data_IF_692982117744
#
_entry.id   IF_692982117744
#
_cell.length_a   1.000
_cell.length_b   1.000
_cell.length_c   1.000
_cell.angle_alpha   90.00
_cell.angle_beta   90.00
_cell.angle_gamma   90.00
#
_symmetry.space_group_name_H-M   'P 1'
#
loop_
_entity.id
_entity.type
_entity.pdbx_description
1 polymer ?
#
# COMPACT_ATOMS: atom_id res chain seq x y z
N UNK A 1 13.83 -20.41 7.49
CA UNK A 1 12.90 -20.25 6.59
C UNK A 1 13.32 -19.83 5.13
N UNK A 2 12.57 -20.63 4.13
CA UNK A 2 13.10 -20.55 2.96
C UNK A 2 12.00 -19.29 2.54
N UNK A 3 12.42 -18.20 1.98
CA UNK A 3 11.68 -17.01 1.39
C UNK A 3 11.25 -17.82 0.10
N UNK A 4 9.52 -18.16 0.35
CA UNK A 4 8.56 -18.08 -0.63
C UNK A 4 8.92 -17.21 -1.62
N UNK A 5 9.09 -17.15 -3.11
CA UNK A 5 8.87 -16.37 -3.97
C UNK A 5 7.37 -16.18 -4.59
N UNK A 6 6.77 -15.27 -3.95
CA UNK A 6 5.41 -14.90 -4.52
C UNK A 6 5.46 -14.56 -5.75
N UNK A 7 6.71 -13.26 -6.02
CA UNK A 7 5.91 -12.34 -7.27
C UNK A 7 7.43 -12.91 -8.38
N UNK A 8 7.23 -12.93 -9.44
CA UNK A 8 7.77 -13.22 -10.47
C UNK A 8 8.02 -12.37 -11.61
N UNK A 9 9.29 -12.54 -12.40
CA UNK A 9 9.60 -12.08 -13.82
C UNK A 9 7.95 -11.98 -14.32
N UNK A 10 7.04 -12.61 -14.70
CA UNK A 10 5.49 -12.52 -14.73
C UNK A 10 4.63 -11.99 -14.69
N UNK A 11 4.80 -11.33 -13.27
CA UNK A 11 3.58 -10.72 -12.78
C UNK A 11 4.10 -9.70 -13.32
N UNK A 12 5.41 -8.90 -13.04
CA UNK A 12 5.65 -8.04 -14.21
C UNK A 12 5.60 -7.65 -15.76
N UNK A 13 5.81 -9.09 -16.12
CA UNK A 13 5.65 -8.95 -17.86
C UNK A 13 4.33 -8.25 -17.56
N UNK A 14 2.97 -9.40 -17.17
CA UNK A 14 1.43 -9.08 -17.22
C UNK A 14 1.59 -7.66 -16.59
N UNK A 15 1.81 -6.99 -15.97
CA UNK A 15 1.35 -5.35 -15.85
C UNK A 15 1.72 -4.59 -16.56
N UNK A 16 3.07 -4.90 -17.75
CA UNK A 16 3.92 -4.23 -18.61
C UNK A 16 2.77 -4.03 -19.96
N UNK A 17 2.08 -5.10 -19.88
CA UNK A 17 1.36 -5.68 -21.15
C UNK A 17 -0.19 -5.08 -21.15
N UNK A 18 -0.79 -5.72 -19.58
CA UNK A 18 -1.87 -4.77 -19.52
C UNK A 18 -1.88 -3.45 -19.39
N UNK A 19 -0.84 -2.31 -19.29
CA UNK A 19 -0.13 -0.76 -19.64
C UNK A 19 -0.67 -0.96 -21.02
N UNK A 20 0.16 -1.39 -21.96
CA UNK A 20 0.44 -1.74 -23.19
C UNK A 20 -1.45 -1.90 -23.65
N UNK A 21 -1.75 -2.74 -23.54
CA UNK A 21 -3.28 -3.17 -23.34
C UNK A 21 -4.45 -2.72 -22.41
N UNK A 22 -4.48 -1.31 -22.09
CA UNK A 22 -5.54 -1.50 -21.05
C UNK A 22 -6.81 -0.84 -21.71
N UNK A 23 -7.35 -2.21 -21.91
CA UNK A 23 -9.10 -1.90 -22.59
C UNK A 23 -9.33 -3.33 -21.67
N UNK A 24 -10.54 -3.79 -21.90
CA UNK A 24 -11.65 -4.66 -21.41
C UNK A 24 -11.45 -5.80 -21.77
N UNK A 25 -11.53 -5.79 -23.15
CA UNK A 25 -11.31 -6.96 -24.28
C UNK A 25 -10.41 -7.70 -24.00
N UNK A 26 -9.50 -7.10 -23.74
CA UNK A 26 -7.51 -7.54 -23.49
C UNK A 26 -7.34 -8.56 -22.27
N UNK A 27 -8.33 -7.33 -21.35
CA UNK A 27 -8.09 -8.00 -19.67
C UNK A 27 -8.79 -9.31 -19.76
N UNK A 28 -10.30 -9.58 -20.28
CA UNK A 28 -10.84 -10.31 -20.31
C UNK A 28 -10.41 -12.13 -20.54
N UNK A 29 -9.48 -11.27 -21.93
CA UNK A 29 -9.31 -12.66 -22.38
C UNK A 29 -8.06 -12.85 -21.80
N UNK A 30 -7.37 -12.43 -20.71
CA UNK A 30 -6.24 -12.50 -19.70
C UNK A 30 -6.23 -12.90 -18.63
N UNK A 31 -7.68 -12.79 -18.19
CA UNK A 31 -8.15 -12.72 -16.78
C UNK A 31 -7.37 -14.09 -16.38
N UNK A 32 -7.73 -15.16 -16.82
CA UNK A 32 -7.04 -16.36 -15.67
C UNK A 32 -5.42 -15.71 -15.66
N UNK A 33 -4.50 -15.32 -16.53
CA UNK A 33 -3.21 -15.06 -16.22
C UNK A 33 -3.42 -13.91 -15.19
N UNK A 34 -4.07 -12.97 -15.36
CA UNK A 34 -4.40 -12.38 -13.95
C UNK A 34 -4.23 -12.75 -12.46
N UNK A 35 -5.53 -13.73 -12.35
CA UNK A 35 -5.50 -14.46 -11.17
C UNK A 35 -4.12 -15.11 -10.82
N UNK A 36 -3.55 -15.95 -11.67
CA UNK A 36 -2.66 -17.17 -11.28
C UNK A 36 -1.28 -16.04 -11.32
N UNK A 37 -0.65 -15.14 -12.02
CA UNK A 37 0.44 -14.57 -11.76
C UNK A 37 0.32 -13.30 -10.85
N UNK A 38 -0.79 -13.02 -10.48
CA UNK A 38 -0.56 -11.39 -9.93
C UNK A 38 -1.80 -11.33 -8.92
N UNK A 39 -2.89 -11.88 -8.96
CA UNK A 39 -3.85 -11.84 -8.01
C UNK A 39 -3.68 -13.22 -6.81
N UNK A 40 -3.21 -14.01 -7.57
CA UNK A 40 -3.17 -15.26 -6.41
C UNK A 40 -2.30 -15.39 -5.64
N UNK A 41 -0.90 -14.73 -6.31
CA UNK A 41 0.42 -14.57 -5.72
C UNK A 41 0.29 -13.37 -4.61
N UNK A 42 -0.36 -12.41 -4.73
CA UNK A 42 -0.97 -11.25 -3.67
C UNK A 42 -0.92 -11.97 -2.92
N UNK A 43 -2.38 -12.74 -3.12
CA UNK A 43 -3.01 -13.35 -1.62
C UNK A 43 -2.31 -14.47 -0.86
N UNK A 44 -1.82 -14.97 -1.61
CA UNK A 44 -0.23 -16.46 -0.94
C UNK A 44 0.44 -14.75 -0.47
N UNK A 45 0.96 -14.07 -0.53
CA UNK A 45 1.92 -13.14 -0.06
C UNK A 45 0.99 -12.47 1.14
N UNK A 46 -0.11 -12.40 1.00
CA UNK A 46 -0.56 -11.45 2.01
C UNK A 46 -0.91 -12.66 3.45
N UNK A 47 -0.95 -13.50 2.81
CA UNK A 47 -1.37 -14.81 4.20
C UNK A 47 -0.18 -15.59 4.64
N UNK A 48 1.00 -15.36 4.08
CA UNK A 48 2.37 -15.82 4.34
C UNK A 48 3.06 -14.69 5.01
N UNK A 49 2.67 -13.29 4.77
CA UNK A 49 2.96 -12.24 5.27
C UNK A 49 2.24 -12.29 7.02
N UNK A 50 1.07 -12.82 7.45
CA UNK A 50 0.66 -12.54 8.58
C UNK A 50 1.20 -12.71 9.86
N UNK A 51 2.04 -13.67 10.05
CA UNK A 51 2.60 -13.80 10.90
C UNK A 51 4.12 -13.10 11.32
N UNK A 52 4.52 -12.55 10.13
CA UNK A 52 5.58 -11.52 10.30
C UNK A 52 4.89 -9.90 10.47
N UNK A 53 3.83 -9.87 10.02
CA UNK A 53 3.56 -8.72 10.79
C UNK A 53 2.58 -8.95 12.20
N UNK A 54 2.08 -9.87 12.42
CA UNK A 54 1.93 -10.12 13.77
C UNK A 54 3.62 -9.51 14.65
N UNK A 55 4.45 -10.10 14.39
CA UNK A 55 5.69 -9.66 14.74
C UNK A 55 6.01 -8.43 14.99
N UNK A 56 5.87 -7.57 13.93
CA UNK A 56 5.89 -6.01 13.85
C UNK A 56 4.65 -5.25 14.62
N UNK A 57 3.46 -5.90 14.57
CA UNK A 57 2.41 -5.32 15.76
C UNK A 57 1.11 -6.15 15.46
N UNK A 58 0.71 -6.76 16.53
CA UNK A 58 -0.61 -7.48 16.93
C UNK A 58 -1.76 -6.50 16.21
N UNK A 59 -1.58 -5.19 16.25
CA UNK A 59 -2.95 -4.42 15.72
C UNK A 59 -3.03 -4.37 14.17
N UNK A 60 -2.10 -4.83 13.44
CA UNK A 60 -2.43 -4.80 12.10
C UNK A 60 -2.69 -5.89 11.29
N UNK A 61 -3.35 -6.14 10.36
CA UNK A 61 -4.68 -7.22 9.56
C UNK A 61 -3.89 -7.58 8.56
N UNK A 62 -3.42 -8.79 8.37
CA UNK A 62 -3.60 -9.25 7.22
C UNK A 62 -4.60 -9.85 6.15
N UNK A 63 -5.06 -9.47 5.64
CA UNK A 63 -6.65 -10.88 4.85
C UNK A 63 -6.71 -10.56 3.44
N UNK A 64 -6.19 -12.23 3.12
CA UNK A 64 -6.05 -12.40 1.64
C UNK A 64 -7.58 -12.51 1.37
N UNK A 65 -8.50 -12.07 1.84
CA UNK A 65 -9.85 -11.80 0.86
C UNK A 65 -9.93 -11.60 -0.32
N UNK A 66 -9.99 -12.29 -1.61
CA UNK A 66 -10.19 -11.46 -2.57
C UNK A 66 -10.99 -9.72 -2.86
N UNK A 67 -12.03 -9.57 -2.27
CA UNK A 67 -12.68 -8.62 -2.11
C UNK A 67 -12.85 -8.03 -0.79
N UNK A 68 -12.47 -6.64 -0.26
CA UNK A 68 -12.63 -6.34 0.54
C UNK A 68 -11.42 -6.24 2.05
N UNK A 69 -10.38 -7.30 1.53
CA UNK A 69 -8.78 -7.42 2.05
C UNK A 69 -7.95 -6.51 1.71
N UNK A 70 -6.68 -7.18 2.57
CA UNK A 70 -5.69 -6.07 2.33
C UNK A 70 -5.23 -5.87 0.84
N UNK A 71 -5.89 -6.95 0.04
CA UNK A 71 -5.21 -6.61 -1.53
C UNK A 71 -6.19 -5.38 -2.05
N UNK A 72 -5.74 -4.18 -3.23
CA UNK A 72 -6.30 -3.97 -3.82
C UNK A 72 -7.53 -4.41 -5.29
N UNK A 73 -8.59 -3.71 -5.07
CA UNK A 73 -9.21 -4.07 -6.43
C UNK A 73 -7.84 -3.42 -7.67
N UNK A 74 -8.12 -4.12 -8.50
CA UNK A 74 -7.25 -4.07 -9.94
C UNK A 74 -8.07 -2.47 -10.89
N UNK A 75 -9.46 -2.51 -10.59
CA UNK A 75 -10.15 -1.31 -11.62
C UNK A 75 -9.83 -0.11 -10.51
N UNK A 76 -9.52 0.89 -11.85
CA UNK A 76 -9.61 2.65 -11.31
C UNK A 76 -10.82 2.93 -11.46
N UNK A 77 -10.60 3.77 -10.23
CA UNK A 77 -11.80 5.20 -9.94
C UNK A 77 -11.45 6.28 -11.19
N UNK A 78 -12.25 6.31 -12.39
CA UNK A 78 -11.89 7.03 -13.42
C UNK A 78 -12.72 8.41 -13.52
N UNK A 79 -13.99 8.27 -12.60
CA UNK A 79 -14.78 9.30 -12.80
C UNK A 79 -14.14 10.72 -12.90
N UNK A 80 -13.28 11.24 -12.79
CA UNK A 80 -12.54 12.43 -12.13
C UNK A 80 -11.11 12.30 -13.12
N UNK A 81 -10.87 11.66 -13.61
CA UNK A 81 -9.84 11.26 -13.70
C UNK A 81 -9.68 11.70 -15.82
N UNK A 82 -8.85 12.38 -16.23
CA UNK A 82 -8.34 12.45 -17.82
C UNK A 82 -8.35 11.22 -18.59
N UNK A 83 -7.30 10.40 -17.92
CA UNK A 83 -7.00 9.26 -18.30
C UNK A 83 -8.36 8.15 -17.77
N UNK A 84 -9.20 7.73 -18.65
CA UNK A 84 -9.78 6.78 -19.07
C UNK A 84 -9.77 5.06 -18.78
N UNK A 85 -8.30 5.13 -19.08
CA UNK A 85 -7.72 3.46 -18.66
C UNK A 85 -8.88 2.70 -17.41
N UNK A 86 -9.23 1.64 -17.76
CA UNK A 86 -10.19 1.01 -16.82
C UNK A 86 -9.04 0.14 -15.51
N UNK A 87 -8.14 -0.20 -15.62
CA UNK A 87 -7.39 -0.80 -15.07
C UNK A 87 -5.87 -0.46 -14.20
N UNK A 88 -6.09 -0.65 -12.77
CA UNK A 88 -4.48 -0.21 -12.52
C UNK A 88 -3.20 -1.11 -13.23
N UNK A 89 -2.57 -0.49 -13.48
CA UNK A 89 -0.71 -0.85 -14.31
C UNK A 89 -0.12 -1.51 -13.05
N UNK A 90 -0.49 -1.67 -11.71
CA UNK A 90 0.02 -1.61 -10.27
C UNK A 90 -0.68 -2.60 -9.52
N UNK A 91 -0.22 -3.30 -8.49
CA UNK A 91 -0.97 -3.61 -7.53
C UNK A 91 -0.50 -3.42 -5.86
N UNK A 92 -1.51 -3.04 -5.68
CA UNK A 92 -1.36 -2.41 -3.80
C UNK A 92 -1.35 -3.03 -3.21
N UNK A 93 -0.92 -3.75 -1.58
CA UNK A 93 -1.24 -4.53 -0.75
C UNK A 93 -1.34 -3.25 0.41
N UNK A 94 -2.34 -3.40 1.45
CA UNK A 94 -2.34 -2.09 2.42
C UNK A 94 -2.95 -3.89 3.89
N UNK A 95 -1.46 -3.50 4.83
CA UNK A 95 -2.04 -3.71 6.23
C UNK A 95 -2.67 -2.58 6.97
N UNK A 96 -3.89 -2.86 7.30
CA UNK A 96 -4.55 -1.69 8.33
C UNK A 96 -4.86 -1.99 9.57
N UNK A 97 -4.33 -0.89 10.25
CA UNK A 97 -4.55 -1.02 11.79
C UNK A 97 -5.86 -1.54 11.97
N UNK A 98 -6.41 -2.23 13.52
CA UNK A 98 -7.61 -2.76 13.59
C UNK A 98 -8.73 -2.23 14.26
N UNK A 99 -7.79 -0.40 14.46
CA UNK A 99 -8.66 0.40 15.25
C UNK A 99 -9.47 1.26 13.84
N UNK A 100 -9.06 0.69 12.52
CA UNK A 100 -8.79 2.06 11.07
C UNK A 100 -10.49 0.96 10.37
N UNK A 101 -11.18 1.80 10.24
CA UNK A 101 -12.00 1.05 9.45
C UNK A 101 -11.98 2.01 7.61
N UNK A 102 -11.32 2.93 7.77
CA UNK A 102 -10.59 3.74 6.72
C UNK A 102 -9.55 3.98 6.55
N UNK A 103 -8.82 5.13 5.90
CA UNK A 103 -7.41 5.52 5.14
C UNK A 103 -7.06 6.55 6.38
N UNK A 104 -7.80 6.64 7.50
CA UNK A 104 -7.14 7.79 8.71
C UNK A 104 -6.49 6.75 9.86
N UNK A 105 -6.30 5.81 9.82
CA UNK A 105 -5.39 4.60 10.65
C UNK A 105 -4.23 4.38 10.11
N UNK A 106 -3.09 4.40 10.97
CA UNK A 106 -1.77 3.83 10.36
C UNK A 106 -1.57 2.75 10.32
N UNK A 107 -0.73 2.39 8.68
CA UNK A 107 -0.91 0.98 7.51
C UNK A 107 0.31 1.14 7.28
N UNK A 108 0.99 -0.21 6.96
CA UNK A 108 1.66 -0.74 6.27
C UNK A 108 1.23 -0.74 4.70
N UNK A 109 1.58 -0.33 3.26
CA UNK A 109 1.90 -0.34 2.25
C UNK A 109 3.13 -1.04 1.26
N UNK A 110 2.49 -1.86 0.68
CA UNK A 110 3.35 -2.30 -0.74
C UNK A 110 3.03 -2.21 -1.80
N UNK A 111 3.50 -1.63 -2.84
CA UNK A 111 3.59 -1.20 -4.24
C UNK A 111 4.05 -1.87 -5.08
N UNK A 112 3.51 -2.19 -6.07
CA UNK A 112 4.02 -3.21 -7.29
C UNK A 112 3.84 -2.84 -8.43
N UNK A 113 4.84 -2.35 -9.15
CA UNK A 113 4.33 -1.59 -10.35
C UNK A 113 6.42 -2.19 -10.97
N UNK A 114 6.37 -2.29 -12.04
CA UNK A 114 7.45 -2.37 -13.39
C UNK A 114 8.27 -0.93 -12.94
N UNK A 115 9.33 -0.93 -12.16
CA UNK A 115 10.53 0.18 -12.12
C UNK A 115 9.81 0.84 -10.95
N UNK A 116 8.70 1.07 -10.42
CA UNK A 116 8.81 1.83 -9.49
C UNK A 116 7.74 1.37 -8.55
N UNK A 117 8.58 -0.14 -7.64
CA UNK A 117 7.80 -0.51 -6.95
C UNK A 117 8.56 0.08 -5.62
N UNK A 118 7.74 -0.15 -4.17
CA UNK A 118 8.05 0.75 -3.30
C UNK A 118 7.35 0.30 -1.87
N UNK A 119 8.14 0.33 -0.78
CA UNK A 119 7.22 0.17 0.29
C UNK A 119 7.03 1.36 1.41
N UNK A 120 5.59 1.83 1.97
CA UNK A 120 5.07 2.99 2.59
C UNK A 120 4.94 2.40 4.04
N UNK A 121 5.05 3.18 4.86
CA UNK A 121 4.05 3.12 6.24
C UNK A 121 3.75 4.60 6.74
N UNK A 122 3.10 4.44 7.90
CA UNK A 122 2.31 5.82 8.37
C UNK A 122 0.56 6.07 8.26
N UNK A 123 0.40 7.23 8.13
CA UNK A 123 -1.05 8.06 7.31
C UNK A 123 -0.88 8.66 6.90
N UNK A 124 -1.55 8.00 5.83
CA UNK A 124 -2.29 8.43 4.45
C UNK A 124 -3.26 9.61 4.77
N UNK A 125 -3.33 11.18 4.29
CA UNK A 125 -4.10 12.01 4.83
C UNK A 125 -5.16 12.17 5.90
N UNK A 126 -4.11 12.06 7.10
CA UNK A 126 -5.48 12.27 7.95
C UNK A 126 -6.35 13.07 8.11
N UNK A 127 -7.22 12.99 8.68
CA UNK A 127 -8.11 13.96 9.06
C UNK A 127 -7.91 15.13 9.95
N UNK A 128 -8.54 16.22 9.92
CA UNK A 128 -8.13 17.42 10.69
C UNK A 128 -8.03 17.04 12.38
N UNK A 129 -8.48 16.40 12.99
CA UNK A 129 -8.09 15.84 14.52
C UNK A 129 -7.24 14.94 14.44
N UNK A 130 -7.14 13.67 13.68
CA UNK A 130 -6.32 12.38 13.54
C UNK A 130 -4.77 13.72 13.41
N UNK A 131 -4.52 14.55 12.79
CA UNK A 131 -3.79 15.19 12.55
C UNK A 131 -3.08 16.04 13.69
N UNK A 132 -3.91 16.88 14.36
CA UNK A 132 -3.65 17.47 15.84
C UNK A 132 -3.39 16.46 16.69
N UNK A 133 -3.80 15.19 16.81
CA UNK A 133 -3.01 14.45 17.69
C UNK A 133 -1.85 13.97 17.26
N UNK A 134 -1.63 13.88 16.18
CA UNK A 134 -0.31 13.31 15.58
C UNK A 134 0.95 14.42 16.12
N UNK A 135 0.73 16.00 15.59
CA UNK A 135 1.28 16.86 16.12
C UNK A 135 1.46 16.90 17.12
N UNK A 136 0.36 16.71 18.42
CA UNK A 136 0.57 17.00 19.91
C UNK A 136 1.87 15.59 19.85
N UNK A 137 1.53 14.62 20.06
CA UNK A 137 2.69 13.49 19.95
C UNK A 137 3.73 13.81 19.81
N UNK A 138 4.74 14.52 18.60
CA UNK A 138 5.36 15.01 18.20
C UNK A 138 6.02 16.20 19.16
N UNK A 139 5.41 17.03 19.44
CA UNK A 139 5.56 17.91 20.26
C UNK A 139 5.62 17.56 21.91
N UNK A 140 5.11 16.62 22.28
CA UNK A 140 5.14 16.13 23.42
C UNK A 140 6.87 15.14 23.41
N UNK A 141 6.89 14.61 22.70
CA UNK A 141 7.99 13.83 22.79
C UNK A 141 8.83 13.92 21.40
N UNK A 142 9.76 15.16 21.29
CA UNK A 142 10.68 15.33 20.24
C UNK A 142 11.53 14.60 19.92
N UNK A 143 12.28 13.69 20.72
CA UNK A 143 13.08 13.13 21.22
C UNK A 143 12.55 11.51 20.22
N UNK A 144 11.89 10.81 20.54
CA UNK A 144 11.12 9.85 19.92
C UNK A 144 10.91 10.11 18.78
N UNK A 145 10.44 10.75 18.31
CA UNK A 145 10.20 11.52 17.00
C UNK A 145 11.56 11.45 16.17
N UNK A 146 12.39 11.96 16.60
CA UNK A 146 13.62 12.12 15.81
C UNK A 146 14.13 10.26 15.84
N UNK A 147 14.47 10.15 16.81
CA UNK A 147 14.46 8.01 16.97
C UNK A 147 13.25 7.90 16.16
N UNK A 148 12.50 7.64 15.77
CA UNK A 148 11.87 7.55 14.91
C UNK A 148 11.48 7.59 13.49
N UNK A 149 12.47 8.55 13.04
CA UNK A 149 13.05 9.49 11.78
C UNK A 149 14.28 8.31 11.47
N UNK A 150 14.98 7.95 12.57
CA UNK A 150 16.54 7.37 12.47
C UNK A 150 16.73 6.18 11.90
N UNK A 151 15.29 5.29 11.02
CA UNK A 151 15.18 4.28 11.24
C UNK A 151 16.13 3.87 9.76
N UNK A 152 16.99 3.32 10.17
CA UNK A 152 18.46 2.62 9.35
C UNK A 152 17.72 2.40 8.05
N UNK A 153 18.25 2.21 6.84
CA UNK A 153 18.48 1.77 5.31
C UNK A 153 17.25 1.46 4.41
N UNK A 154 16.69 2.66 4.01
CA UNK A 154 15.31 2.84 3.18
C UNK A 154 14.28 3.78 3.08
N UNK A 155 13.80 3.85 4.37
CA UNK A 155 13.07 4.65 4.09
C UNK A 155 13.12 6.18 4.27
N UNK A 156 12.39 6.93 3.88
CA UNK A 156 12.31 8.33 3.55
C UNK A 156 10.87 9.30 4.17
N UNK A 157 10.81 9.90 5.14
CA UNK A 157 9.70 11.03 5.10
C UNK A 157 9.66 12.03 3.52
N UNK A 158 7.70 11.82 3.14
CA UNK A 158 7.80 12.26 1.70
C UNK A 158 6.55 13.07 1.87
N UNK A 159 5.95 13.71 1.01
CA UNK A 159 4.54 14.67 1.11
C UNK A 159 5.36 16.02 1.20
N UNK A 160 3.97 16.85 0.99
CA UNK A 160 4.31 18.21 1.34
C UNK A 160 4.40 18.66 3.07
N UNK A 161 5.41 19.48 2.70
CA UNK A 161 5.98 20.56 3.98
C UNK A 161 5.06 21.88 4.48
N UNK A 162 4.86 21.81 5.13
CA UNK A 162 4.67 23.40 5.91
C UNK A 162 5.57 24.19 5.46
N UNK A 163 5.52 25.26 5.27
CA UNK A 163 6.26 26.76 4.93
C UNK A 163 6.79 27.45 6.54
N UNK A 164 5.28 27.16 6.99
CA UNK A 164 5.51 27.72 8.65
C UNK A 164 5.12 26.73 9.73
N UNK A 165 5.75 26.85 10.89
CA UNK A 165 5.55 26.12 11.80
C UNK A 165 3.39 25.98 11.73
N UNK A 166 2.73 24.48 12.00
CA UNK A 166 1.40 24.65 12.27
C UNK A 166 0.86 25.35 13.18
N UNK A 167 -0.17 26.31 13.34
CA UNK A 167 -0.53 26.87 14.37
C UNK A 167 -0.76 26.31 15.15
N UNK A 168 -0.38 26.64 16.52
CA UNK A 168 -0.47 25.57 17.74
C UNK A 168 0.50 24.86 18.10
N UNK A 169 1.51 24.93 17.67
CA UNK A 169 3.06 23.80 17.49
C UNK A 169 4.26 25.27 17.40
#
# INVERSE_FOLDING_TARGET
MTATRHFTPATFAFMRELAANNNREWFNANKTRYEDVLRGSALEFIRDFEPLLWDISPYFRADDRKIGGSLFRIYRDVRFSKDKSPYKTYTGVQFRHAYGKDAHAPGFYLHLQPRASFIGLGIWHPDSLTLAKIRSAIDDDPDGWRQALVFGNGFALSGDTLKRPPRGF
#
